data_IF_555828042112
#
_entry.id   IF_555828042112
#
_cell.length_a   1.000
_cell.length_b   1.000
_cell.length_c   1.000
_cell.angle_alpha   90.00
_cell.angle_beta   90.00
_cell.angle_gamma   90.00
#
_symmetry.space_group_name_H-M   'P 1'
#
loop_
_entity.id
_entity.type
_entity.pdbx_description
1 polymer ?
#
# COMPACT_ATOMS: atom_id res chain seq x y z
N UNK A 1 22.40 -1.56 17.97
CA UNK A 1 22.39 -2.99 17.15
C UNK A 1 21.50 -2.14 15.94
N UNK A 2 21.59 -2.32 14.76
CA UNK A 2 20.41 -2.24 13.33
C UNK A 2 19.45 -3.22 13.84
N UNK A 3 18.38 -2.81 14.29
CA UNK A 3 17.30 -3.80 14.07
C UNK A 3 16.94 -4.77 12.46
N UNK A 4 16.84 -5.67 12.99
CA UNK A 4 16.69 -6.52 11.56
C UNK A 4 15.23 -5.48 10.63
N UNK A 5 15.23 -5.69 9.35
CA UNK A 5 14.55 -5.10 8.51
C UNK A 5 13.05 -6.35 8.77
N UNK A 6 11.71 -5.65 8.35
CA UNK A 6 10.65 -6.53 8.60
C UNK A 6 10.50 -7.75 8.22
N UNK A 7 10.54 -7.61 6.34
CA UNK A 7 10.97 -8.51 5.49
C UNK A 7 12.21 -8.38 4.99
N UNK A 8 13.10 -9.82 4.73
CA UNK A 8 14.18 -10.16 4.18
C UNK A 8 13.71 -9.96 2.91
N UNK A 9 14.98 -9.13 2.29
CA UNK A 9 15.31 -8.80 0.81
C UNK A 9 15.04 -10.23 0.25
N UNK A 10 15.59 -11.34 0.27
CA UNK A 10 15.44 -12.36 -0.19
C UNK A 10 13.47 -12.75 -0.75
N UNK A 11 13.03 -12.83 0.60
CA UNK A 11 11.47 -12.94 1.18
C UNK A 11 10.91 -11.80 -0.13
N UNK A 12 11.07 -10.78 0.01
CA UNK A 12 11.19 -10.14 -0.87
C UNK A 12 11.18 -9.60 -2.86
N UNK A 13 12.53 -9.85 -2.89
CA UNK A 13 12.89 -10.14 -4.51
C UNK A 13 12.22 -11.45 -5.11
N UNK A 14 11.83 -12.51 -4.13
CA UNK A 14 11.22 -13.88 -4.40
C UNK A 14 9.81 -13.40 -4.97
N UNK A 15 9.27 -12.18 -4.64
CA UNK A 15 7.98 -11.86 -4.54
C UNK A 15 7.68 -10.99 -5.88
N UNK A 16 8.86 -10.74 -6.57
CA UNK A 16 8.72 -10.03 -7.64
C UNK A 16 8.19 -10.76 -8.87
N UNK A 17 7.30 -10.25 -9.96
CA UNK A 17 7.00 -10.05 -10.99
C UNK A 17 7.13 -9.07 -12.31
N UNK A 18 6.74 -9.86 -13.28
CA UNK A 18 7.18 -8.95 -14.65
C UNK A 18 5.40 -8.66 -15.05
N UNK A 19 4.97 -7.55 -14.50
CA UNK A 19 4.04 -7.39 -15.46
C UNK A 19 3.66 -5.67 -15.53
N UNK A 20 3.05 -5.49 -16.37
CA UNK A 20 2.54 -3.77 -16.27
C UNK A 20 1.35 -3.40 -15.84
N UNK A 21 1.10 -2.27 -14.86
CA UNK A 21 -0.36 -2.57 -13.98
C UNK A 21 -1.25 -1.94 -14.90
N UNK A 22 -0.71 -1.27 -16.24
CA UNK A 22 -1.75 -0.67 -17.48
C UNK A 22 -2.45 -1.52 -17.79
N UNK A 23 -2.02 -2.95 -17.99
CA UNK A 23 -3.06 -4.13 -18.43
C UNK A 23 -3.74 -4.47 -17.93
N UNK A 24 -4.16 -3.94 -16.11
CA UNK A 24 -4.87 -4.95 -15.32
C UNK A 24 -6.23 -3.88 -14.58
N UNK A 25 -6.30 -2.76 -16.25
CA UNK A 25 -7.63 -2.18 -16.33
C UNK A 25 -8.84 -3.10 -15.97
N UNK A 26 -9.88 -2.64 -15.07
CA UNK A 26 -11.25 -3.28 -14.60
C UNK A 26 -10.84 -4.10 -14.03
N UNK A 27 -9.89 -4.29 -13.18
CA UNK A 27 -9.85 -5.38 -12.48
C UNK A 27 -10.31 -4.46 -10.61
N UNK A 28 -10.85 -5.58 -10.13
CA UNK A 28 -10.98 -5.29 -8.67
C UNK A 28 -10.27 -5.31 -7.73
N UNK A 29 -9.64 -4.13 -6.73
CA UNK A 29 -8.76 -4.00 -5.88
C UNK A 29 -9.49 -3.42 -4.80
N UNK A 30 -8.48 -3.24 -4.02
CA UNK A 30 -8.29 -2.42 -2.49
C UNK A 30 -7.15 -1.95 -2.32
N UNK A 31 -7.41 -0.65 -1.59
CA UNK A 31 -5.81 0.37 -1.61
C UNK A 31 -5.91 0.34 -0.08
N UNK A 32 -4.77 1.03 0.08
CA UNK A 32 -4.22 1.78 1.20
C UNK A 32 -3.73 2.82 0.58
N UNK A 33 -3.87 3.86 1.60
CA UNK A 33 -3.66 5.44 1.51
C UNK A 33 -3.11 5.69 2.61
N UNK A 34 -1.98 5.94 2.70
CA UNK A 34 -1.06 6.41 4.14
C UNK A 34 -0.81 8.26 3.30
N UNK A 35 -1.23 8.99 3.84
CA UNK A 35 -1.26 10.42 3.36
C UNK A 35 -1.06 11.30 4.59
N UNK A 36 0.64 12.04 4.02
CA UNK A 36 1.53 13.12 4.59
C UNK A 36 0.64 14.38 5.59
N UNK A 37 1.11 14.73 6.07
CA UNK A 37 0.64 16.17 6.53
C UNK A 37 1.01 17.06 5.91
N UNK A 38 2.43 17.88 5.42
CA UNK A 38 3.12 18.47 4.98
C UNK A 38 3.80 17.69 3.68
N UNK A 39 5.06 17.72 4.52
CA UNK A 39 6.38 17.59 3.62
C UNK A 39 6.79 16.38 3.26
N UNK A 40 6.57 15.30 3.85
CA UNK A 40 6.82 13.86 3.83
C UNK A 40 6.10 12.92 2.33
N UNK A 41 6.74 12.01 2.58
CA UNK A 41 6.78 11.12 1.47
C UNK A 41 5.15 10.58 1.53
N UNK A 42 3.88 10.79 0.71
CA UNK A 42 2.72 10.23 1.05
C UNK A 42 2.41 9.15 -0.04
N UNK A 43 1.70 8.22 0.17
CA UNK A 43 2.05 6.69 -0.44
C UNK A 43 0.59 6.11 -0.70
N UNK A 44 -0.40 5.62 -1.77
CA UNK A 44 -0.76 4.72 -2.12
C UNK A 44 -0.68 3.46 -2.95
N UNK A 45 -1.14 2.52 -2.36
CA UNK A 45 -0.79 1.02 -2.98
C UNK A 45 -2.35 0.20 -3.20
N UNK A 46 -2.27 -0.16 -4.59
CA UNK A 46 -3.66 -0.76 -4.84
C UNK A 46 -3.12 -2.11 -4.27
N UNK A 47 -3.76 -3.12 -4.20
CA UNK A 47 -3.72 -4.65 -4.17
C UNK A 47 -5.02 -5.29 -5.19
N UNK A 48 -4.33 -5.56 -6.40
CA UNK A 48 -4.89 -6.26 -7.32
C UNK A 48 -5.40 -7.59 -7.28
N UNK A 49 -6.81 -7.99 -6.69
CA UNK A 49 -7.53 -8.86 -7.02
C UNK A 49 -6.86 -10.37 -8.66
N UNK A 50 -6.65 -11.58 -8.16
CA UNK A 50 -6.42 -12.27 -8.69
C UNK A 50 -7.45 -12.20 -9.45
N UNK A 51 -7.26 -13.02 -11.05
CA UNK A 51 -8.72 -12.96 -11.93
C UNK A 51 -8.10 -14.46 -12.15
N UNK A 52 -7.39 -15.73 -11.97
CA UNK A 52 -7.67 -16.94 -12.22
C UNK A 52 -6.71 -17.71 -11.20
N UNK A 53 -7.19 -19.18 -11.13
CA UNK A 53 -6.65 -19.83 -9.56
C UNK A 53 -4.80 -19.63 -9.63
N UNK A 54 -4.41 -19.21 -8.37
CA UNK A 54 -3.19 -19.60 -8.57
C UNK A 54 -2.59 -18.12 -8.79
N UNK A 55 -2.84 -17.25 -9.09
CA UNK A 55 -2.74 -15.98 -9.35
C UNK A 55 -2.10 -15.42 -8.03
N UNK A 56 -0.86 -14.54 -7.89
CA UNK A 56 -0.67 -13.38 -7.22
C UNK A 56 -2.09 -11.99 -6.67
N UNK A 57 -2.00 -11.14 -5.79
CA UNK A 57 -2.68 -10.25 -5.78
C UNK A 57 -1.67 -9.52 -6.32
N UNK A 58 -1.46 -8.55 -6.78
CA UNK A 58 -0.52 -7.33 -7.41
C UNK A 58 -1.02 -6.12 -7.03
N UNK A 59 0.34 -5.87 -6.33
CA UNK A 59 0.99 -4.51 -5.55
C UNK A 59 1.41 -3.56 -6.73
N UNK A 60 0.03 -2.30 -6.55
CA UNK A 60 0.37 -0.90 -7.47
C UNK A 60 0.60 0.29 -6.67
N UNK A 61 1.83 0.18 -7.00
CA UNK A 61 2.21 1.61 -5.90
C UNK A 61 2.08 2.93 -6.77
N UNK A 62 1.70 3.83 -5.74
CA UNK A 62 2.10 5.09 -6.38
C UNK A 62 2.78 6.27 -5.13
N UNK A 63 3.88 7.30 -5.34
CA UNK A 63 4.24 8.05 -4.49
C UNK A 63 4.35 9.36 -4.67
N UNK A 64 4.51 10.22 -3.58
CA UNK A 64 4.40 11.76 -4.27
C UNK A 64 5.00 12.63 -3.16
N UNK A 65 6.07 13.40 -3.51
CA UNK A 65 6.45 14.55 -2.24
C UNK A 65 5.80 15.74 -3.03
N UNK A 66 6.17 16.68 -2.46
CA UNK A 66 6.34 18.29 -2.64
C UNK A 66 7.51 18.39 -3.50
N UNK A 67 7.29 19.36 -4.77
CA UNK A 67 8.26 19.46 -5.72
C UNK A 67 9.56 20.10 -5.22
N UNK A 68 8.99 21.34 -4.51
CA UNK A 68 9.90 22.28 -3.93
C UNK A 68 11.37 21.69 -3.01
N UNK A 69 12.37 22.13 -2.87
CA UNK A 69 13.33 21.42 -2.26
C UNK A 69 13.70 19.81 -2.53
N UNK A 70 12.95 18.96 -3.24
CA UNK A 70 13.49 17.78 -4.00
C UNK A 70 14.75 17.40 -3.82
N UNK A 71 15.38 18.32 -4.40
CA UNK A 71 17.06 18.00 -4.26
C UNK A 71 17.46 17.93 -3.14
N UNK A 72 17.10 18.88 -1.94
CA UNK A 72 17.76 18.89 -0.87
C UNK A 72 17.29 17.55 -0.27
N UNK A 73 15.95 17.37 -0.37
CA UNK A 73 15.34 15.96 0.53
C UNK A 73 15.79 14.69 -0.16
N UNK A 74 16.51 14.70 -1.30
CA UNK A 74 16.98 13.63 -2.21
C UNK A 74 18.83 13.21 -0.97
N UNK A 75 19.27 14.54 -0.47
CA UNK A 75 20.62 14.73 -0.07
C UNK A 75 20.04 14.67 1.30
N UNK A 76 19.13 14.46 1.79
CA UNK A 76 18.93 14.18 3.25
C UNK A 76 18.58 13.01 3.70
N UNK A 77 18.08 12.60 2.51
CA UNK A 77 16.98 10.96 2.87
C UNK A 77 18.56 9.88 1.94
N UNK A 78 19.41 10.41 1.57
CA UNK A 78 20.48 9.90 0.08
C UNK A 78 19.70 9.02 -0.07
N UNK A 79 18.88 9.59 -0.92
CA UNK A 79 17.88 8.61 -1.75
C UNK A 79 17.96 9.56 -3.59
N UNK A 80 17.59 8.55 -4.72
CA UNK A 80 17.79 9.28 -5.58
C UNK A 80 16.32 9.96 -6.19
N UNK A 81 15.60 10.44 -5.40
CA UNK A 81 14.58 11.04 -5.85
C UNK A 81 14.07 11.64 -7.02
N UNK A 82 15.23 12.87 -7.80
CA UNK A 82 15.03 13.13 -9.02
C UNK A 82 15.03 11.71 -9.95
N UNK A 83 16.28 10.83 -9.72
CA UNK A 83 16.03 9.78 -10.70
C UNK A 83 15.19 8.95 -10.92
N UNK A 84 13.74 8.66 -9.52
CA UNK A 84 12.86 8.16 -8.99
C UNK A 84 11.73 8.56 -9.92
N UNK A 85 12.08 10.28 -10.17
CA UNK A 85 10.94 10.69 -10.33
C UNK A 85 11.12 10.73 -12.49
N UNK A 86 12.24 10.89 -12.56
CA UNK A 86 12.68 10.90 -14.33
C UNK A 86 11.89 9.34 -14.67
N UNK A 87 12.47 8.52 -13.60
CA UNK A 87 12.04 6.92 -14.32
C UNK A 87 10.16 6.96 -13.77
N UNK A 88 9.37 7.54 -13.13
CA UNK A 88 8.05 7.29 -13.09
C UNK A 88 7.89 6.70 -11.58
N UNK A 89 8.79 6.47 -10.70
CA UNK A 89 8.47 5.61 -9.97
C UNK A 89 8.28 6.46 -8.65
N UNK A 90 8.23 7.72 -8.96
CA UNK A 90 7.87 8.77 -8.19
C UNK A 90 7.15 9.90 -8.75
N UNK A 91 6.22 10.72 -8.24
CA UNK A 91 5.55 12.08 -8.80
C UNK A 91 5.69 12.86 -7.93
N UNK A 92 5.34 14.21 -8.09
CA UNK A 92 5.84 15.71 -7.69
C UNK A 92 4.20 16.09 -7.60
N UNK A 93 4.30 16.88 -6.54
CA UNK A 93 2.95 17.59 -6.10
C UNK A 93 3.50 19.37 -6.46
N UNK A 94 2.63 20.12 -7.01
CA UNK A 94 3.30 21.69 -7.09
C UNK A 94 3.53 22.49 -5.70
N UNK A 95 4.89 23.02 -5.22
CA UNK A 95 4.69 23.80 -3.69
C UNK A 95 5.46 23.30 -2.76
N UNK A 96 5.32 23.18 -1.75
CA UNK A 96 6.37 23.08 0.13
C UNK A 96 5.73 21.85 0.21
N UNK A 97 4.37 21.88 0.35
CA UNK A 97 3.62 21.27 0.64
C UNK A 97 3.17 19.86 -0.14
N UNK A 98 2.78 18.73 0.43
CA UNK A 98 1.87 17.39 -0.70
C UNK A 98 0.29 18.49 -0.61
N UNK A 99 -0.21 18.06 -2.04
CA UNK A 99 -1.47 18.86 -2.55
C UNK A 99 -2.44 17.73 -2.40
N UNK A 100 -3.41 17.74 -1.22
CA UNK A 100 -4.33 16.74 -1.34
C UNK A 100 -5.21 16.66 -2.62
N UNK A 101 -5.01 17.91 -3.40
CA UNK A 101 -5.88 17.72 -4.58
C UNK A 101 -5.73 16.94 -5.57
N UNK A 102 -3.98 16.60 -5.60
CA UNK A 102 -3.39 16.14 -6.70
C UNK A 102 -3.81 14.19 -6.71
N UNK A 103 -3.55 14.21 -5.23
CA UNK A 103 -3.82 13.07 -4.80
C UNK A 103 -4.65 12.45 -4.75
N UNK A 104 -6.29 13.19 -4.78
CA UNK A 104 -7.66 13.17 -4.70
C UNK A 104 -7.97 13.06 -6.52
N UNK A 105 -7.56 13.53 -7.06
CA UNK A 105 -7.20 13.08 -8.91
C UNK A 105 -7.10 11.83 -9.30
N UNK A 106 -5.86 11.54 -8.64
CA UNK A 106 -5.26 10.72 -8.64
C UNK A 106 -6.08 8.81 -8.38
N UNK A 107 -6.98 9.39 -7.08
CA UNK A 107 -7.51 7.90 -6.96
C UNK A 107 -8.55 8.34 -7.80
N UNK A 108 -8.91 9.15 -7.57
CA UNK A 108 -10.72 9.60 -9.21
C UNK A 108 -10.28 8.67 -10.07
N UNK A 109 -8.97 9.00 -10.93
CA UNK A 109 -8.50 8.79 -11.88
C UNK A 109 -8.12 7.18 -11.61
N UNK A 110 -7.88 6.21 -10.90
CA UNK A 110 -7.85 4.96 -10.36
C UNK A 110 -9.29 4.51 -10.27
N UNK A 111 -10.30 5.37 -9.84
CA UNK A 111 -11.59 4.59 -9.52
C UNK A 111 -12.10 4.23 -11.05
N UNK A 112 -12.01 5.25 -12.16
CA UNK A 112 -12.50 4.95 -13.57
C UNK A 112 -11.18 3.86 -13.92
N UNK A 113 -10.04 3.19 -13.53
CA UNK A 113 -9.27 2.53 -13.94
C UNK A 113 -9.52 1.45 -13.74
N UNK A 114 -9.54 0.78 -11.94
CA UNK A 114 -9.96 -0.18 -11.57
C UNK A 114 -11.43 -0.39 -10.88
N UNK A 115 -11.97 -1.49 -10.37
CA UNK A 115 -13.19 -1.53 -9.83
C UNK A 115 -12.24 -1.46 -8.09
N UNK A 116 -12.44 -0.24 -7.32
CA UNK A 116 -12.25 -0.61 -6.44
C UNK A 116 -13.00 -0.84 -5.20
N UNK A 117 -12.83 -1.44 -4.50
CA UNK A 117 -13.75 -2.21 -3.47
C UNK A 117 -13.61 -1.07 -1.97
N UNK A 118 -12.59 -0.44 -1.67
CA UNK A 118 -12.33 -0.06 -0.41
C UNK A 118 -11.01 0.49 -0.60
N UNK A 119 -11.00 1.78 0.25
CA UNK A 119 -9.75 2.73 0.36
C UNK A 119 -9.72 2.30 1.65
N UNK A 120 -8.62 2.04 2.53
CA UNK A 120 -7.94 2.10 4.27
C UNK A 120 -7.09 3.74 3.79
N UNK A 121 -7.30 3.88 5.10
CA UNK A 121 -6.49 5.34 5.75
C UNK A 121 -6.37 5.63 6.51
N UNK A 122 -5.67 6.31 6.90
CA UNK A 122 -4.77 7.08 8.71
C UNK A 122 -6.08 7.73 9.09
N UNK A 123 -6.93 7.41 9.92
CA UNK A 123 -8.16 8.42 10.02
C UNK A 123 -7.26 9.72 10.75
N UNK A 124 -6.72 10.11 10.67
CA UNK A 124 -6.04 11.53 11.43
C UNK A 124 -5.47 12.61 9.94
N UNK A 125 -5.81 12.10 9.10
CA UNK A 125 -5.29 13.19 8.20
C UNK A 125 -6.30 13.17 6.53
N UNK A 126 -7.30 12.34 6.88
CA UNK A 126 -8.33 11.64 5.20
C UNK A 126 -9.62 13.19 5.61
N UNK A 127 -9.77 13.74 6.58
CA UNK A 127 -10.96 14.80 6.63
C UNK A 127 -10.54 16.00 5.46
N UNK A 128 -9.47 16.75 5.38
CA UNK A 128 -9.72 17.70 4.58
C UNK A 128 -9.67 17.17 2.91
N UNK A 129 -8.91 15.57 2.89
CA UNK A 129 -9.14 15.24 1.11
C UNK A 129 -10.43 15.15 1.12
N UNK A 130 -11.81 14.12 2.32
CA UNK A 130 -13.09 14.15 2.29
C UNK A 130 -13.77 15.18 1.64
N UNK A 131 -13.10 16.57 2.33
CA UNK A 131 -14.05 17.61 2.12
C UNK A 131 -13.57 18.46 0.49
N UNK A 132 -12.49 18.17 0.41
CA UNK A 132 -12.35 18.46 -1.38
C UNK A 132 -12.89 17.91 -2.42
N UNK A 133 -12.85 16.28 -1.89
CA UNK A 133 -13.91 15.62 -2.74
C UNK A 133 -15.24 16.09 -2.93
N UNK A 134 -15.97 16.38 -2.02
CA UNK A 134 -17.23 17.21 -1.71
C UNK A 134 -17.13 18.09 -2.64
N UNK A 135 -16.32 18.91 -2.04
CA UNK A 135 -16.48 20.68 -2.87
C UNK A 135 -15.95 20.22 -4.36
N UNK A 136 -15.24 19.18 -5.05
CA UNK A 136 -15.39 18.97 -6.18
C UNK A 136 -16.32 17.99 -7.35
N UNK A 137 -17.35 17.37 -6.38
CA UNK A 137 -18.13 16.59 -6.83
C UNK A 137 -17.82 15.26 -7.06
N UNK A 138 -16.42 14.95 -6.86
CA UNK A 138 -15.79 13.18 -7.00
C UNK A 138 -16.31 12.50 -5.77
N UNK A 139 -17.35 11.68 -6.45
CA UNK A 139 -17.46 10.59 -5.89
C UNK A 139 -16.41 9.46 -5.00
N UNK A 140 -15.90 9.56 -4.20
CA UNK A 140 -14.76 8.22 -3.43
C UNK A 140 -15.74 7.11 -3.44
N UNK A 141 -14.99 6.31 -3.28
CA UNK A 141 -15.33 4.41 -3.23
C UNK A 141 -15.56 4.26 -1.52
N UNK A 142 -15.54 3.20 -1.13
CA UNK A 142 -15.86 3.02 0.27
C UNK A 142 -14.64 3.19 0.66
N UNK A 143 -14.37 4.38 1.72
CA UNK A 143 -13.48 4.69 2.66
C UNK A 143 -13.52 4.40 4.37
N UNK A 144 -12.15 3.46 4.32
CA UNK A 144 -12.73 2.76 5.48
C UNK A 144 -11.22 2.92 6.80
N UNK A 145 -11.53 4.00 7.68
CA UNK A 145 -10.28 4.12 8.71
C UNK A 145 -9.46 2.64 9.25
N UNK A 146 -8.34 2.88 9.13
CA UNK A 146 -7.26 1.90 9.60
C UNK A 146 -6.43 2.75 10.93
N UNK A 147 -6.28 2.04 11.90
CA UNK A 147 -5.91 2.59 13.54
C UNK A 147 -4.15 1.98 12.95
N UNK A 148 -3.38 3.22 13.20
CA UNK A 148 -1.51 2.76 12.99
C UNK A 148 -1.44 1.82 14.41
N UNK A 149 -2.11 2.05 15.68
CA UNK A 149 -2.23 1.57 17.03
C UNK A 149 -1.80 -0.15 16.82
N UNK A 150 -1.26 -0.64 17.84
CA UNK A 150 -0.40 -2.11 17.54
C UNK A 150 -1.57 -3.27 17.84
N UNK A 151 -2.94 -2.60 18.16
CA UNK A 151 -4.07 -3.32 18.34
C UNK A 151 -4.90 -3.49 17.21
N UNK A 152 -5.00 -2.36 16.25
CA UNK A 152 -5.77 -2.44 14.70
C UNK A 152 -5.18 -2.94 13.57
N UNK A 153 -3.91 -1.90 13.83
CA UNK A 153 -2.72 -2.72 12.85
C UNK A 153 -2.06 -4.04 12.48
N UNK A 154 -1.97 -4.73 14.02
CA UNK A 154 -1.57 -6.15 13.87
C UNK A 154 -2.12 -6.68 12.92
N UNK A 155 -3.75 -6.90 12.72
CA UNK A 155 -3.77 -8.17 11.90
C UNK A 155 -3.98 -7.84 10.49
N UNK A 156 -3.26 -6.09 10.02
CA UNK A 156 -3.74 -6.26 8.37
C UNK A 156 -1.87 -6.72 8.19
N UNK A 157 -1.06 -6.34 9.52
CA UNK A 157 0.43 -6.30 9.41
C UNK A 157 0.58 -8.14 9.19
N UNK A 158 -0.21 -8.63 9.88
CA UNK A 158 -0.02 -10.12 9.98
C UNK A 158 -0.73 -10.72 8.73
N UNK A 159 -1.71 -10.05 8.33
CA UNK A 159 -2.37 -10.57 6.54
C UNK A 159 -1.39 -10.50 5.74
N UNK A 160 -0.39 -9.68 5.59
CA UNK A 160 0.04 -8.97 4.43
C UNK A 160 1.27 -10.15 4.47
N UNK A 161 1.75 -10.10 5.60
CA UNK A 161 3.21 -11.20 5.82
C UNK A 161 3.01 -12.24 5.16
N UNK A 162 1.74 -13.00 5.74
CA UNK A 162 1.74 -14.64 5.82
C UNK A 162 1.00 -14.41 3.77
N UNK A 163 0.54 -13.54 3.10
CA UNK A 163 0.05 -14.16 1.78
C UNK A 163 1.67 -13.35 1.62
N UNK A 164 2.33 -12.69 1.73
CA UNK A 164 3.63 -12.50 0.91
C UNK A 164 4.56 -13.97 1.07
N UNK A 165 4.49 -14.43 1.88
CA UNK A 165 5.49 -15.74 2.86
C UNK A 165 4.83 -16.78 1.51
N UNK A 166 3.54 -16.72 1.96
CA UNK A 166 3.04 -17.73 0.93
C UNK A 166 3.24 -17.46 -0.83
N UNK A 167 3.51 -16.65 -1.05
CA UNK A 167 3.61 -16.30 -2.54
C UNK A 167 2.27 -15.52 -2.99
N UNK A 168 1.46 -15.05 -2.36
CA UNK A 168 -0.07 -14.68 -2.65
C UNK A 168 -0.26 -13.12 -2.97
N UNK A 169 1.25 -12.36 -2.74
CA UNK A 169 1.34 -11.20 -3.54
C UNK A 169 2.54 -10.74 -4.01
N UNK A 170 2.62 -10.24 -5.07
CA UNK A 170 3.47 -10.13 -6.20
C UNK A 170 3.77 -8.43 -6.10
N UNK A 171 5.10 -8.27 -7.16
CA UNK A 171 5.00 -6.66 -7.00
C UNK A 171 6.33 -6.69 -8.18
N UNK A 172 6.15 -5.69 -8.99
CA UNK A 172 7.01 -5.62 -10.66
C UNK A 172 8.07 -4.43 -9.89
N UNK A 173 9.02 -4.76 -8.53
CA UNK A 173 10.21 -3.61 -8.53
C UNK A 173 9.81 -2.26 -8.54
N UNK A 174 8.98 -1.84 -7.76
CA UNK A 174 9.00 -0.04 -8.01
C UNK A 174 9.47 0.07 -7.32
N UNK A 175 10.97 0.84 -7.47
CA UNK A 175 11.70 1.36 -6.55
C UNK A 175 11.77 2.37 -5.29
N UNK A 176 10.63 2.71 -5.03
CA UNK A 176 10.03 3.59 -3.68
C UNK A 176 9.58 2.54 -2.75
N UNK A 177 8.50 1.61 -3.53
CA UNK A 177 8.15 0.66 -2.77
C UNK A 177 9.08 -0.17 -2.29
N UNK A 178 10.24 -0.74 -2.88
CA UNK A 178 10.99 -1.64 -2.56
C UNK A 178 12.11 -0.67 -1.30
N UNK A 179 12.50 0.50 -1.46
CA UNK A 179 13.01 1.26 -0.87
C UNK A 179 12.28 1.37 0.81
N UNK A 180 11.21 1.60 0.81
CA UNK A 180 10.06 1.50 1.71
C UNK A 180 10.16 0.28 2.55
N UNK A 181 10.07 -0.80 1.67
CA UNK A 181 10.12 -2.24 2.75
C UNK A 181 11.77 -2.65 3.08
N UNK A 182 12.10 -2.09 2.31
CA UNK A 182 14.04 -2.10 3.05
C UNK A 182 13.93 -1.26 4.26
N UNK A 183 13.47 -0.30 4.36
CA UNK A 183 13.08 0.16 5.96
C UNK A 183 12.69 0.45 6.88
N UNK A 184 11.30 -0.87 6.46
CA UNK A 184 10.33 -0.99 7.41
C UNK A 184 10.95 -2.25 8.66
N UNK A 185 10.26 -1.55 9.84
CA UNK A 185 10.72 -1.91 11.39
C UNK A 185 9.54 -2.28 11.94
N UNK A 186 9.59 -3.53 12.23
CA UNK A 186 8.16 -3.74 13.74
C UNK A 186 8.93 -3.39 14.96
N UNK A 187 7.91 -3.07 15.56
CA UNK A 187 7.62 -2.88 16.90
C UNK A 187 6.30 -3.81 17.80
N UNK A 188 6.83 -4.00 19.18
CA UNK A 188 5.76 -5.21 19.24
C UNK A 188 5.55 -4.93 20.75
N UNK A 189 3.81 -4.96 21.11
CA UNK A 189 3.83 -4.13 22.31
C UNK A 189 3.66 -5.93 23.64
N UNK A 190 3.48 -5.48 24.66
CA UNK A 190 3.29 -6.42 25.64
C UNK A 190 2.40 -7.56 25.91
N UNK A 191 1.55 -7.49 24.59
CA UNK A 191 0.00 -8.07 24.37
C UNK A 191 0.61 -8.86 23.06
N UNK A 192 2.01 -8.77 22.42
CA UNK A 192 2.65 -9.48 21.58
C UNK A 192 1.85 -8.56 20.12
N UNK A 193 1.15 -7.71 19.92
CA UNK A 193 0.05 -7.01 19.32
C UNK A 193 1.74 -6.56 18.10
N UNK A 194 1.76 -6.03 16.85
CA UNK A 194 2.96 -5.67 16.17
C UNK A 194 2.33 -4.59 14.96
N UNK A 195 3.47 -4.14 15.23
CA UNK A 195 3.35 -2.36 13.75
C UNK A 195 4.20 -2.21 13.57
N UNK A 196 4.06 -1.44 11.90
CA UNK A 196 5.72 -0.69 11.61
C UNK A 196 5.87 0.80 12.28
N UNK A 197 6.79 0.51 12.41
CA UNK A 197 7.47 1.70 13.17
C UNK A 197 8.30 2.82 12.83
N UNK A 198 7.57 4.12 12.59
CA UNK A 198 8.57 4.86 11.50
C UNK A 198 9.26 5.78 12.53
N UNK A 199 9.66 5.51 13.84
CA UNK A 199 10.33 6.11 14.56
C UNK A 199 11.92 5.31 14.97
N UNK A 200 11.44 3.67 14.07
CA UNK A 200 12.81 2.82 14.19
C UNK A 200 13.15 2.41 13.00
N UNK A 201 12.20 3.20 12.07
CA UNK A 201 12.61 2.92 10.54
C UNK A 201 14.03 3.47 9.99
N UNK A 202 14.69 3.09 9.09
CA UNK A 202 16.21 3.65 8.88
C UNK A 202 15.52 4.63 7.38
N UNK A 203 14.62 4.85 7.23
CA UNK A 203 14.09 5.79 6.49
C UNK A 203 12.28 5.65 6.28
N UNK A 204 11.89 6.36 5.43
CA UNK A 204 10.57 6.28 4.97
C UNK A 204 9.92 4.88 4.58
N UNK A 205 8.23 5.07 5.39
CA UNK A 205 8.02 3.74 5.38
C UNK A 205 6.62 3.89 4.40
N UNK A 206 6.27 4.94 4.47
CA UNK A 206 4.81 5.33 4.19
C UNK A 206 4.21 4.24 2.98
N UNK A 207 5.03 3.62 1.89
CA UNK A 207 4.59 2.40 0.71
C UNK A 207 4.04 1.71 1.40
N UNK A 208 5.12 0.83 2.58
CA UNK A 208 5.09 -0.32 3.11
C UNK A 208 3.48 -0.33 4.20
N UNK A 209 3.40 0.79 5.00
CA UNK A 209 2.24 1.20 5.73
C UNK A 209 0.94 1.31 4.80
N UNK A 210 0.96 1.76 3.64
CA UNK A 210 0.16 1.35 2.66
C UNK A 210 -0.60 0.49 1.78
N UNK A 211 0.30 -0.39 2.00
CA UNK A 211 0.61 -1.72 1.38
C UNK A 211 0.43 -2.65 2.44
N UNK A 212 0.26 -2.31 3.90
CA UNK A 212 -0.46 -3.28 4.96
C UNK A 212 -1.61 -2.87 5.18
N UNK A 213 -2.03 -1.68 5.22
CA UNK A 213 -3.44 -1.45 4.82
C UNK A 213 -4.51 -1.40 3.97
N UNK A 214 -3.77 -1.97 2.57
CA UNK A 214 -4.55 -2.59 1.66
C UNK A 214 -5.08 -3.93 2.04
N UNK A 215 -4.04 -5.02 2.52
CA UNK A 215 -4.08 -6.22 3.00
C UNK A 215 -5.36 -6.39 3.80
N UNK A 216 -5.18 -5.55 4.87
CA UNK A 216 -6.26 -5.66 5.99
C UNK A 216 -7.47 -5.11 5.48
N UNK A 217 -7.78 -4.82 4.40
CA UNK A 217 -9.32 -4.99 3.65
C UNK A 217 -9.29 -6.27 3.23
N UNK A 218 -8.52 -7.09 2.47
CA UNK A 218 -9.04 -8.60 2.00
C UNK A 218 -10.04 -9.11 2.58
N UNK A 219 -9.72 -9.36 3.72
CA UNK A 219 -10.39 -10.30 4.38
C UNK A 219 -12.22 -9.83 5.03
N UNK A 220 -11.73 -8.51 4.82
CA UNK A 220 -13.26 -7.76 5.57
C UNK A 220 -14.04 -7.81 3.96
N UNK A 221 -13.96 -7.89 2.75
CA UNK A 221 -14.39 -6.47 1.46
C UNK A 221 -13.94 -7.40 0.64
N UNK A 222 -13.62 -8.67 0.45
CA UNK A 222 -13.41 -9.61 -0.46
C UNK A 222 -13.92 -10.81 -0.46
N UNK A 223 -15.14 -11.77 -0.76
CA UNK A 223 -15.58 -12.54 0.06
C UNK A 223 -14.56 -13.74 -0.66
N UNK A 224 -14.33 -15.10 0.37
CA UNK A 224 -13.30 -15.74 0.08
C UNK A 224 -13.98 -16.23 -1.12
N UNK A 225 -13.32 -16.96 -2.17
CA UNK A 225 -13.35 -17.61 -3.12
C UNK A 225 -14.47 -18.93 -2.64
N UNK A 226 -15.46 -18.80 -2.83
CA UNK A 226 -16.34 -20.53 -1.95
C UNK A 226 -15.97 -21.53 -2.71
N UNK A 227 -14.95 -22.20 -1.90
CA UNK A 227 -14.19 -23.52 -2.51
C UNK A 227 -15.14 -24.57 -2.70
N UNK A 228 -15.54 -24.65 -3.61
CA UNK A 228 -16.30 -26.07 -4.00
C UNK A 228 -15.96 -27.08 -3.21
N UNK A 229 -17.53 -27.08 -2.40
CA UNK A 229 -17.18 -28.44 -2.21
C UNK A 229 -17.13 -29.19 -2.40
N UNK A 230 -15.62 -29.82 -2.57
CA UNK A 230 -15.11 -31.16 -3.12
C UNK A 230 -15.74 -32.26 -2.52
N UNK A 231 -16.82 -32.95 -2.66
CA UNK A 231 -17.77 -34.20 -2.68
C UNK A 231 -17.19 -34.74 -1.45
N UNK A 232 -17.51 -35.04 -0.78
CA UNK A 232 -17.95 -36.69 0.03
C UNK A 232 -17.57 -37.51 -0.55
N UNK A 233 -17.17 -38.37 -1.13
CA UNK A 233 -17.23 -39.89 -1.48
C UNK A 233 -17.59 -40.72 -0.68
N UNK A 234 -18.44 -41.01 -0.60
CA UNK A 234 -19.39 -42.24 0.11
C UNK A 234 -17.95 -43.15 -0.07
N UNK A 235 -17.05 -43.36 1.03
CA UNK A 235 -16.39 -44.52 0.99
C UNK A 235 -16.99 -45.82 2.06
N UNK A 236 -18.20 -46.18 2.13
CA UNK A 236 -18.57 -47.20 2.93
C UNK A 236 -19.85 -47.84 2.08
N UNK A 237 -19.09 -48.86 0.88
CA UNK A 237 -20.06 -50.00 0.75
C UNK A 237 -19.07 -51.36 0.53
#
# INVERSE_FOLDING_TARGET
>A
DAESPWISGEVWRGAQRDFDWQDLRGRRAVAGLDLSSTTDLTGMVFLVEPVEAGEPWLLVPFAWLPDVELQRKADTDRVPYIQWKAEGYLDTTPGRAISKRVILQKLSAMCDFFEIIAVGYDRWRIEDLMALAADDGISLPEMKPVGQGYKDFSPALETFERMLLNGEIAHAGHKVLDWCMSNAVIEQDGAENRKLSKEKATGRIDLAVAAVMAAGLINKYVEPDVIPEIFNLDIYS
#
